data_IF_228298726925
#
_entry.id   IF_228298726925
#
_cell.length_a   1.000
_cell.length_b   1.000
_cell.length_c   1.000
_cell.angle_alpha   90.00
_cell.angle_beta   90.00
_cell.angle_gamma   90.00
#
_symmetry.space_group_name_H-M   'P 1'
#
loop_
_entity.id
_entity.type
_entity.pdbx_description
1 polymer ?
#
# COMPACT_ATOMS: atom_id res chain seq x y z
N UNK A 1 -10.51 -60.71 0.93
CA UNK A 1 -11.81 -60.02 0.54
C UNK A 1 -11.52 -58.58 -0.06
N UNK A 2 -11.66 -58.27 -1.59
CA UNK A 2 -12.52 -58.83 -2.22
C UNK A 2 -12.89 -57.42 -2.88
N UNK A 3 -12.71 -57.10 -4.03
CA UNK A 3 -13.58 -56.11 -5.20
C UNK A 3 -14.55 -55.01 -4.45
N UNK A 4 -14.29 -53.47 -5.12
CA UNK A 4 -14.71 -53.41 -6.57
C UNK A 4 -15.62 -53.32 -6.87
N UNK A 5 -16.82 -52.58 -7.52
CA UNK A 5 -16.88 -52.06 -8.24
C UNK A 5 -18.01 -51.16 -8.72
N UNK A 6 -18.10 -50.10 -10.18
CA UNK A 6 -19.04 -49.69 -10.57
C UNK A 6 -20.52 -48.45 -9.84
N UNK A 7 -21.16 -47.43 -10.23
CA UNK A 7 -20.45 -46.90 -11.55
C UNK A 7 -21.81 -46.42 -12.47
N UNK A 8 -22.22 -45.56 -13.06
CA UNK A 8 -23.14 -45.03 -14.02
C UNK A 8 -23.14 -43.53 -14.39
N UNK A 9 -23.10 -43.01 -15.54
CA UNK A 9 -23.01 -42.12 -16.24
C UNK A 9 -24.06 -41.09 -16.22
N UNK A 10 -23.96 -40.07 -16.71
CA UNK A 10 -25.20 -39.08 -18.11
C UNK A 10 -24.51 -37.64 -18.15
N UNK A 11 -24.41 -37.58 -19.39
CA UNK A 11 -23.72 -36.67 -20.64
C UNK A 11 -24.52 -34.95 -20.64
N UNK A 12 -23.94 -34.54 -20.64
CA UNK A 12 -24.49 -33.25 -21.32
C UNK A 12 -23.11 -32.39 -21.61
N UNK A 13 -22.01 -32.10 -22.84
CA UNK A 13 -22.33 -31.57 -24.16
C UNK A 13 -22.25 -30.18 -24.62
N UNK A 14 -20.33 -29.85 -24.71
CA UNK A 14 -20.12 -28.43 -25.76
C UNK A 14 -21.14 -27.16 -25.99
N UNK A 15 -20.15 -25.97 -25.66
CA UNK A 15 -20.12 -25.11 -26.36
C UNK A 15 -18.80 -24.59 -26.70
N UNK A 16 -17.68 -24.57 -27.98
CA UNK A 16 -16.71 -23.96 -28.06
C UNK A 16 -16.66 -22.02 -28.12
N UNK A 17 -15.32 -21.83 -27.93
CA UNK A 17 -15.79 -20.03 -28.44
C UNK A 17 -15.56 -19.79 -29.73
N UNK A 18 -15.68 -18.44 -29.88
CA UNK A 18 -16.13 -18.09 -31.18
C UNK A 18 -16.22 -16.43 -30.75
N UNK A 19 -14.88 -15.52 -31.01
CA UNK A 19 -15.52 -14.42 -31.07
C UNK A 19 -14.25 -13.67 -32.18
N UNK A 20 -15.15 -13.00 -33.31
CA UNK A 20 -14.72 -12.60 -34.70
C UNK A 20 -14.46 -11.21 -34.00
N UNK A 21 -13.78 -10.42 -35.13
CA UNK A 21 -13.62 -8.89 -35.50
C UNK A 21 -14.64 -8.40 -35.65
N UNK A 22 -15.31 -7.02 -35.53
CA UNK A 22 -14.89 -6.10 -36.45
C UNK A 22 -15.93 -4.61 -35.65
N UNK A 23 -15.50 -3.51 -35.99
CA UNK A 23 -16.00 -1.87 -36.50
C UNK A 23 -17.44 -1.83 -35.48
N UNK A 24 -17.06 -0.63 -34.77
CA UNK A 24 -17.66 0.98 -35.09
C UNK A 24 -19.29 0.88 -35.63
N UNK A 25 -19.82 1.80 -34.63
CA UNK A 25 -20.44 2.83 -35.16
C UNK A 25 -21.65 3.41 -34.25
N UNK A 26 -21.99 4.72 -33.94
CA UNK A 26 -22.81 5.18 -32.84
C UNK A 26 -24.58 5.38 -33.30
N UNK A 27 -25.04 5.33 -32.76
CA UNK A 27 -26.60 6.11 -32.39
C UNK A 27 -27.11 6.87 -31.71
N UNK A 28 -27.67 7.96 -31.87
CA UNK A 28 -28.22 9.48 -31.09
C UNK A 28 -29.08 9.35 -31.11
N UNK A 29 -30.01 10.07 -29.67
CA UNK A 29 -31.22 10.00 -29.63
C UNK A 29 -31.62 11.70 -28.86
N UNK A 30 -31.89 12.78 -29.51
CA UNK A 30 -32.79 14.00 -29.27
C UNK A 30 -34.40 13.97 -28.65
N UNK A 31 -34.95 14.55 -27.66
CA UNK A 31 -34.15 16.10 -26.70
C UNK A 31 -35.83 17.07 -26.45
N UNK A 32 -35.17 17.93 -25.77
CA UNK A 32 -36.47 19.43 -25.59
C UNK A 32 -36.96 19.18 -24.01
N UNK A 33 -37.03 19.93 -23.23
CA UNK A 33 -37.08 21.54 -23.25
C UNK A 33 -36.75 21.98 -22.29
N UNK A 34 -35.57 22.73 -21.69
CA UNK A 34 -35.64 24.50 -22.62
C UNK A 34 -36.79 25.49 -21.12
N UNK A 35 -36.61 26.50 -20.63
CA UNK A 35 -35.26 27.00 -20.19
C UNK A 35 -35.89 27.73 -19.10
N UNK A 36 -34.55 28.68 -18.30
CA UNK A 36 -33.50 28.53 -18.38
C UNK A 36 -32.81 29.67 -17.17
N UNK A 37 -31.74 29.08 -16.20
CA UNK A 37 -30.80 30.45 -15.17
C UNK A 37 -29.56 29.85 -15.73
N UNK A 38 -28.04 31.08 -16.07
CA UNK A 38 -27.19 30.50 -16.49
C UNK A 38 -25.74 30.88 -15.21
N UNK A 39 -25.13 30.43 -15.76
CA UNK A 39 -23.53 29.76 -15.88
C UNK A 39 -22.80 29.05 -15.79
N UNK A 40 -22.37 28.36 -17.03
CA UNK A 40 -20.96 28.19 -17.54
C UNK A 40 -20.99 26.50 -16.75
N UNK A 41 -21.20 25.66 -17.67
CA UNK A 41 -20.48 23.95 -17.37
C UNK A 41 -19.14 23.55 -17.55
N UNK A 42 -18.36 23.17 -17.17
CA UNK A 42 -18.29 21.77 -17.58
C UNK A 42 -17.42 21.75 -19.03
N UNK A 43 -16.14 22.27 -18.93
CA UNK A 43 -15.38 21.90 -20.07
C UNK A 43 -14.19 20.93 -19.78
N UNK A 44 -14.70 20.07 -19.90
CA UNK A 44 -13.14 18.83 -19.89
C UNK A 44 -12.16 18.88 -21.19
N UNK A 45 -10.87 19.91 -20.27
CA UNK A 45 -9.83 20.03 -21.45
C UNK A 45 -8.48 18.61 -21.43
N UNK A 46 -8.77 18.17 -22.34
CA UNK A 46 -7.31 16.84 -21.87
C UNK A 46 -6.35 17.38 -22.40
N UNK A 47 -5.63 18.34 -21.58
CA UNK A 47 -4.17 18.75 -21.47
C UNK A 47 -3.16 17.56 -21.52
N UNK A 48 -2.74 17.78 -23.03
CA UNK A 48 -1.48 16.61 -23.42
C UNK A 48 -0.60 17.31 -22.60
N UNK A 49 0.71 16.29 -22.37
CA UNK A 49 1.58 17.26 -21.48
C UNK A 49 2.67 18.12 -22.32
N UNK A 50 2.34 18.42 -23.77
CA UNK A 50 3.10 19.60 -24.23
C UNK A 50 3.00 21.16 -23.60
N UNK A 51 1.90 21.33 -23.41
CA UNK A 51 1.65 23.01 -22.76
C UNK A 51 1.90 23.21 -21.17
N UNK A 52 2.22 22.83 -20.80
CA UNK A 52 2.75 22.96 -19.61
C UNK A 52 4.09 23.19 -19.18
N UNK A 53 4.85 22.76 -20.56
CA UNK A 53 6.46 22.91 -20.41
C UNK A 53 6.86 24.20 -20.81
N UNK A 54 6.23 25.13 -21.61
CA UNK A 54 6.25 26.28 -22.52
C UNK A 54 6.13 27.71 -21.22
N UNK A 55 5.84 27.14 -20.23
CA UNK A 55 5.33 28.58 -19.49
C UNK A 55 6.60 28.72 -18.33
N UNK A 56 7.36 27.90 -18.25
CA UNK A 56 8.23 28.10 -17.13
C UNK A 56 9.57 28.82 -17.70
N UNK A 57 10.20 28.88 -18.71
CA UNK A 57 11.26 29.55 -19.02
C UNK A 57 11.20 31.00 -19.65
N UNK A 58 10.00 31.63 -19.19
CA UNK A 58 10.03 33.16 -19.22
C UNK A 58 10.11 34.06 -18.10
N UNK A 59 9.74 33.61 -16.96
CA UNK A 59 10.00 33.99 -15.83
C UNK A 59 10.87 34.33 -14.78
N UNK A 60 12.09 33.65 -15.28
CA UNK A 60 13.85 33.24 -14.60
C UNK A 60 14.61 34.11 -14.76
N UNK A 61 14.06 34.99 -15.85
CA UNK A 61 15.58 36.23 -16.78
C UNK A 61 15.41 37.43 -15.97
N UNK A 62 14.66 37.40 -15.15
CA UNK A 62 14.84 39.00 -14.69
C UNK A 62 14.85 39.30 -12.88
N UNK A 63 15.34 39.05 -12.36
CA UNK A 63 15.71 39.39 -11.39
C UNK A 63 17.24 38.62 -10.45
N UNK A 64 18.38 38.88 -10.87
CA UNK A 64 19.64 38.18 -9.28
C UNK A 64 20.60 39.46 -9.38
N UNK A 65 19.84 40.63 -8.03
CA UNK A 65 20.52 41.13 -7.49
C UNK A 65 22.02 40.44 -6.12
N UNK A 66 23.49 40.85 -6.92
CA UNK A 66 24.34 39.71 -6.78
C UNK A 66 24.69 40.29 -4.90
N UNK A 67 23.81 39.25 -3.82
CA UNK A 67 25.04 39.03 -3.01
C UNK A 67 25.85 38.25 -3.10
N UNK A 68 27.23 38.39 -2.00
CA UNK A 68 28.39 38.25 -1.97
C UNK A 68 28.40 37.30 -0.92
N UNK A 69 27.79 35.40 -1.16
CA UNK A 69 27.75 34.69 -0.38
C UNK A 69 29.07 33.19 -1.02
N UNK A 70 30.09 33.09 -0.99
CA UNK A 70 30.69 32.29 -1.49
C UNK A 70 30.27 30.79 -1.32
N UNK A 71 29.27 30.48 -2.18
CA UNK A 71 29.13 29.06 -2.06
C UNK A 71 30.01 28.51 -3.34
N UNK A 72 31.05 27.24 -3.20
CA UNK A 72 31.50 26.89 -4.46
C UNK A 72 30.31 25.75 -5.37
N UNK A 73 30.37 26.15 -6.34
CA UNK A 73 29.59 25.77 -7.67
C UNK A 73 29.20 24.32 -7.57
N UNK A 74 28.23 23.45 -6.59
CA UNK A 74 27.65 22.83 -6.80
C UNK A 74 27.16 22.11 -8.30
N UNK A 75 28.54 21.30 -8.63
CA UNK A 75 27.95 20.90 -9.97
C UNK A 75 27.04 20.11 -10.18
N UNK A 76 25.89 21.49 -11.13
CA UNK A 76 24.22 20.91 -11.08
C UNK A 76 24.05 19.47 -12.24
N UNK A 77 23.52 18.29 -11.85
CA UNK A 77 23.82 17.58 -12.41
C UNK A 77 22.55 18.07 -13.78
N UNK A 78 23.06 17.41 -15.09
CA UNK A 78 22.06 17.73 -15.87
C UNK A 78 21.06 16.80 -16.16
N UNK A 79 19.75 17.26 -15.76
CA UNK A 79 18.42 16.71 -15.32
C UNK A 79 18.21 16.09 -16.85
N UNK A 80 18.22 16.53 -17.58
CA UNK A 80 18.16 16.18 -19.43
C UNK A 80 19.12 14.59 -19.76
N UNK A 81 19.89 14.47 -18.87
CA UNK A 81 21.24 13.18 -19.16
C UNK A 81 20.84 12.42 -17.93
N UNK A 82 19.60 12.56 -16.72
CA UNK A 82 19.68 11.30 -16.13
C UNK A 82 18.14 10.58 -16.82
N UNK A 83 18.44 9.56 -17.38
CA UNK A 83 18.01 8.49 -18.01
C UNK A 83 16.35 8.58 -17.63
N UNK A 84 15.21 8.96 -18.54
CA UNK A 84 14.23 8.75 -18.37
C UNK A 84 13.80 7.11 -17.94
N UNK A 85 13.56 7.19 -16.45
CA UNK A 85 12.79 6.07 -15.87
C UNK A 85 12.02 4.91 -16.44
N UNK A 86 11.22 5.52 -17.95
CA UNK A 86 10.54 5.06 -18.17
C UNK A 86 10.54 3.09 -18.63
N UNK A 87 12.11 3.07 -19.11
CA UNK A 87 12.20 1.48 -19.03
C UNK A 87 13.67 1.21 -18.71
N UNK A 88 13.87 0.92 -17.74
CA UNK A 88 14.57 0.47 -16.81
C UNK A 88 14.16 -1.09 -16.35
N UNK A 89 14.52 -2.36 -16.71
CA UNK A 89 14.06 -3.33 -16.34
C UNK A 89 13.60 -3.80 -14.59
N UNK A 90 13.62 -3.00 -14.13
CA UNK A 90 13.47 -3.14 -12.76
C UNK A 90 12.50 -4.21 -11.88
N UNK A 91 12.26 -5.34 -12.75
CA UNK A 91 12.33 -6.52 -12.60
C UNK A 91 11.02 -6.92 -13.62
N UNK A 92 11.89 -8.42 -13.83
CA UNK A 92 10.98 -8.77 -15.33
C UNK A 92 9.50 -9.68 -14.74
N UNK A 93 9.89 -10.22 -13.60
CA UNK A 93 9.00 -11.34 -12.99
C UNK A 93 9.27 -11.43 -11.14
N UNK A 94 7.79 -10.77 -10.82
CA UNK A 94 7.51 -11.26 -9.59
C UNK A 94 7.36 -12.97 -8.67
N UNK A 95 8.49 -12.97 -7.74
CA UNK A 95 8.53 -14.31 -7.39
C UNK A 95 8.31 -14.06 -6.13
N UNK A 96 7.76 -15.11 -6.14
CA UNK A 96 7.39 -15.57 -4.41
C UNK A 96 8.35 -15.67 -3.36
N UNK A 97 8.33 -15.58 -2.37
CA UNK A 97 9.80 -15.44 -1.49
C UNK A 97 9.82 -16.60 -0.72
N UNK A 98 10.99 -17.39 -0.72
CA UNK A 98 11.45 -18.36 -0.16
C UNK A 98 11.28 -18.70 0.97
N UNK A 99 11.82 -19.49 1.94
CA UNK A 99 12.75 -19.54 3.23
C UNK A 99 14.30 -19.11 2.42
N UNK A 100 14.83 -18.22 3.54
CA UNK A 100 16.45 -17.60 3.48
C UNK A 100 16.71 -16.89 2.23
N UNK A 101 15.40 -16.38 1.48
CA UNK A 101 15.30 -15.44 0.31
C UNK A 101 15.98 -13.93 1.05
N UNK A 102 16.49 -12.82 0.83
CA UNK A 102 17.16 -11.92 1.87
C UNK A 102 16.83 -10.96 0.81
N UNK A 103 16.52 -9.58 1.07
CA UNK A 103 16.46 -8.17 0.54
C UNK A 103 15.72 -7.19 1.32
N UNK A 104 15.99 -5.81 0.59
CA UNK A 104 15.80 -4.54 1.00
C UNK A 104 14.22 -4.46 1.05
N UNK A 105 13.41 -4.20 2.24
CA UNK A 105 12.20 -4.30 2.21
C UNK A 105 11.28 -2.89 1.59
N UNK A 106 11.10 -2.55 0.45
CA UNK A 106 10.97 -1.30 -0.34
C UNK A 106 9.53 -1.28 0.07
N UNK A 107 8.45 -1.74 -0.15
CA UNK A 107 6.71 -2.01 0.24
C UNK A 107 6.36 -2.99 0.82
N UNK A 108 5.03 -2.15 1.05
CA UNK A 108 3.93 -3.23 1.62
C UNK A 108 2.57 -3.01 1.06
N UNK A 109 2.10 -4.01 0.76
CA UNK A 109 0.33 -3.54 0.08
C UNK A 109 -0.31 -4.62 0.97
N UNK A 110 -1.58 -4.58 0.38
CA UNK A 110 -2.47 -5.26 1.12
C UNK A 110 -3.31 -6.12 -0.44
N UNK A 111 -2.97 -7.57 -0.34
CA UNK A 111 -3.73 -8.45 -1.58
C UNK A 111 -4.68 -8.79 -1.50
N UNK A 112 -5.81 -7.99 -1.55
CA UNK A 112 -7.27 -8.47 -2.04
C UNK A 112 -7.29 -9.21 -1.97
N UNK A 113 -6.70 -10.34 -3.04
CA UNK A 113 -7.28 -11.41 -3.47
C UNK A 113 -7.15 -12.80 -2.52
N UNK A 114 -5.87 -12.30 -2.21
CA UNK A 114 -5.27 -13.67 -1.32
C UNK A 114 -5.64 -13.20 0.42
N UNK A 115 -6.07 -12.09 0.46
CA UNK A 115 -6.88 -11.35 1.79
C UNK A 115 -5.48 -11.28 3.03
N UNK A 116 -4.16 -11.06 2.50
CA UNK A 116 -3.20 -10.96 2.98
C UNK A 116 -2.47 -9.41 3.20
N UNK A 117 -1.59 -9.20 4.42
CA UNK A 117 -0.41 -8.27 4.07
C UNK A 117 0.89 -8.81 2.95
N UNK A 118 1.11 -8.08 2.62
CA UNK A 118 2.36 -8.70 1.59
C UNK A 118 3.79 -7.51 1.14
N UNK A 119 4.40 -7.93 1.11
CA UNK A 119 6.17 -7.46 1.21
C UNK A 119 7.06 -7.54 0.22
N UNK A 120 7.13 -6.43 -0.50
CA UNK A 120 8.21 -6.59 -1.67
C UNK A 120 9.64 -6.32 -1.13
N UNK A 121 10.56 -7.31 -1.03
CA UNK A 121 11.83 -7.85 -1.27
C UNK A 121 12.78 -7.40 -2.00
N UNK A 122 13.74 -6.83 -2.25
CA UNK A 122 14.63 -5.99 -3.52
C UNK A 122 15.88 -6.99 -2.76
N UNK A 123 16.51 -8.08 -3.99
CA UNK A 123 17.57 -8.75 -3.41
C UNK A 123 18.83 -7.43 -4.56
N UNK A 124 19.68 -6.78 -3.96
CA UNK A 124 20.83 -5.79 -4.13
C UNK A 124 21.87 -7.00 -5.45
N UNK A 125 21.98 -8.22 -4.64
CA UNK A 125 23.17 -9.07 -5.44
C UNK A 125 22.58 -9.63 -6.61
N UNK A 126 21.21 -9.99 -6.92
CA UNK A 126 20.65 -10.49 -8.03
C UNK A 126 19.97 -9.57 -8.65
N UNK A 127 19.99 -8.49 -8.06
CA UNK A 127 18.55 -7.80 -8.97
C UNK A 127 16.94 -7.94 -8.68
N UNK A 128 17.03 -8.66 -8.19
CA UNK A 128 15.22 -9.14 -7.94
C UNK A 128 14.46 -8.90 -7.08
N UNK A 129 13.09 -8.52 -7.50
CA UNK A 129 12.17 -8.05 -6.69
C UNK A 129 11.42 -10.03 -6.33
N UNK A 130 11.44 -9.69 -4.95
CA UNK A 130 10.75 -11.38 -4.08
C UNK A 130 9.89 -10.29 -3.86
N UNK A 131 8.53 -11.16 -3.53
CA UNK A 131 7.30 -10.85 -2.83
C UNK A 131 7.02 -12.18 -1.90
N UNK A 132 6.78 -11.63 -0.95
CA UNK A 132 6.54 -12.52 0.72
C UNK A 132 5.37 -11.86 1.03
N UNK A 133 4.67 -13.03 0.97
CA UNK A 133 2.68 -13.29 1.66
C UNK A 133 2.54 -13.33 3.22
N UNK A 134 2.11 -12.61 3.93
CA UNK A 134 1.69 -12.24 5.27
C UNK A 134 1.46 -13.73 5.82
N UNK A 135 2.26 -14.73 6.72
CA UNK A 135 1.73 -15.98 7.32
C UNK A 135 2.01 -15.45 8.97
N UNK A 136 1.82 -14.07 9.42
CA UNK A 136 1.53 -14.37 11.06
C UNK A 136 0.40 -14.12 11.20
N UNK A 137 -0.26 -13.97 10.51
CA UNK A 137 -2.12 -13.97 10.45
C UNK A 137 -2.52 -12.79 10.89
N UNK A 138 -1.92 -11.68 10.75
CA UNK A 138 -2.18 -9.87 11.13
C UNK A 138 -3.48 -9.95 10.22
N UNK A 139 -4.50 -9.38 10.81
CA UNK A 139 -5.85 -8.92 10.69
C UNK A 139 -5.79 -7.23 10.65
N UNK A 140 -6.59 -6.96 9.68
CA UNK A 140 -7.28 -5.51 9.82
C UNK A 140 -8.04 -5.10 11.33
N UNK A 141 -7.84 -4.02 12.11
CA UNK A 141 -8.66 -3.69 13.30
C UNK A 141 -8.49 -2.13 13.41
N UNK A 142 -9.01 -2.10 14.60
CA UNK A 142 -9.21 -0.86 15.68
C UNK A 142 -9.68 -0.92 16.98
N UNK A 143 -9.62 0.04 17.50
CA UNK A 143 -9.80 -0.21 18.91
C UNK A 143 -11.08 0.98 19.98
N UNK A 144 -11.62 0.33 20.97
CA UNK A 144 -12.70 1.17 21.69
C UNK A 144 -12.25 1.10 22.80
N UNK A 145 -12.79 2.25 23.59
CA UNK A 145 -13.16 1.95 25.35
C UNK A 145 -14.60 1.30 25.38
N UNK A 146 -15.41 0.89 24.55
CA UNK A 146 -16.06 0.27 24.88
C UNK A 146 -15.72 -1.29 25.34
N UNK A 147 -16.06 -1.75 26.74
CA UNK A 147 -16.00 -3.46 26.84
C UNK A 147 -16.45 -4.37 25.79
N UNK A 148 -15.47 -5.95 25.62
CA UNK A 148 -16.42 -6.85 24.99
C UNK A 148 -17.76 -6.62 25.06
N UNK A 149 -18.21 -7.00 26.13
CA UNK A 149 -19.68 -7.78 26.54
C UNK A 149 -20.25 -6.55 25.97
N UNK A 150 -20.36 -5.01 26.04
CA UNK A 150 -21.44 -3.72 25.49
C UNK A 150 -20.93 -3.93 23.98
N UNK A 151 -19.78 -4.50 23.35
CA UNK A 151 -19.73 -4.31 21.52
C UNK A 151 -20.64 -5.77 21.47
N UNK A 152 -20.70 -6.92 21.65
CA UNK A 152 -21.54 -7.67 22.03
C UNK A 152 -22.78 -7.92 21.56
N UNK A 153 -23.41 -6.35 22.25
CA UNK A 153 -24.80 -6.22 22.42
C UNK A 153 -24.57 -4.99 20.70
N UNK A 154 -23.59 -4.65 20.72
CA UNK A 154 -24.05 -3.47 19.30
C UNK A 154 -23.63 -4.61 17.98
N UNK A 155 -24.98 -4.71 17.16
CA UNK A 155 -25.49 -5.49 16.68
C UNK A 155 -25.03 -5.19 15.07
N UNK A 156 -25.01 -3.97 15.15
CA UNK A 156 -23.81 -3.54 13.56
C UNK A 156 -22.89 -3.78 13.57
N UNK A 157 -22.02 -3.99 14.50
CA UNK A 157 -20.42 -4.97 14.11
C UNK A 157 -20.53 -6.19 14.79
N UNK A 158 -21.41 -6.93 15.51
CA UNK A 158 -21.40 -8.04 15.22
C UNK A 158 -21.78 -8.78 14.42
N UNK A 159 -23.02 -8.87 13.56
CA UNK A 159 -23.49 -9.22 12.96
C UNK A 159 -23.12 -8.55 11.45
N UNK A 160 -21.96 -7.88 10.96
CA UNK A 160 -21.57 -7.56 9.82
C UNK A 160 -20.91 -8.58 9.72
N UNK A 161 -20.78 -9.01 8.08
CA UNK A 161 -20.37 -10.25 7.73
C UNK A 161 -18.52 -10.13 7.49
N UNK A 162 -18.43 -8.61 7.64
CA UNK A 162 -16.69 -8.62 7.61
C UNK A 162 -16.17 -8.46 9.24
N UNK A 163 -17.18 -9.02 9.72
CA UNK A 163 -16.35 -8.89 11.25
C UNK A 163 -15.51 -10.38 11.63
N UNK A 164 -14.99 -10.34 12.72
CA UNK A 164 -14.07 -11.22 12.86
C UNK A 164 -13.90 -11.79 14.23
N UNK A 165 -13.78 -11.28 15.22
CA UNK A 165 -13.45 -11.30 16.69
C UNK A 165 -13.26 -9.83 17.54
N UNK A 166 -13.12 -9.84 18.96
CA UNK A 166 -13.07 -8.49 19.70
C UNK A 166 -11.72 -9.99 20.57
N UNK A 167 -10.79 -8.84 20.83
CA UNK A 167 -9.56 -9.12 21.76
C UNK A 167 -9.64 -8.00 22.70
N UNK A 168 -9.19 -7.70 24.05
CA UNK A 168 -8.98 -7.43 25.35
C UNK A 168 -7.29 -7.05 25.16
N UNK A 169 -6.58 -6.04 24.67
CA UNK A 169 -5.33 -5.43 24.61
C UNK A 169 -5.01 -4.54 25.63
N UNK A 170 -3.74 -4.17 26.28
CA UNK A 170 -3.25 -3.24 27.00
C UNK A 170 -2.84 -2.11 26.50
N UNK A 171 -2.78 -0.75 26.22
CA UNK A 171 -2.39 0.57 25.59
C UNK A 171 -1.89 1.49 26.36
N UNK A 172 -0.69 2.39 26.31
CA UNK A 172 -0.76 3.10 27.06
C UNK A 172 -1.45 4.32 27.19
N UNK A 173 -2.12 5.10 27.70
CA UNK A 173 -2.69 6.30 27.63
C UNK A 173 -1.37 7.45 28.39
N UNK A 174 -0.77 8.03 27.16
CA UNK A 174 -0.32 9.09 27.43
C UNK A 174 -0.62 10.26 27.87
N UNK A 175 -1.66 10.80 27.44
CA UNK A 175 -2.20 11.69 28.31
C UNK A 175 -2.27 11.41 29.85
N UNK A 176 -2.76 10.44 30.28
CA UNK A 176 -2.70 10.11 31.73
C UNK A 176 -1.59 9.43 32.17
N UNK A 177 -0.33 8.66 31.66
CA UNK A 177 0.39 7.94 32.06
C UNK A 177 0.29 7.02 32.63
N UNK A 178 -0.68 6.30 32.25
CA UNK A 178 -0.86 4.86 33.10
C UNK A 178 -1.61 3.96 31.40
N UNK A 179 -1.23 2.40 32.19
CA UNK A 179 -1.88 1.03 31.65
C UNK A 179 -3.53 1.40 31.52
N UNK A 180 -4.39 1.08 30.04
CA UNK A 180 -5.45 0.93 29.60
C UNK A 180 -5.88 -0.11 29.06
N UNK A 181 -6.86 -1.05 29.63
CA UNK A 181 -7.46 -1.96 28.56
C UNK A 181 -8.54 -1.69 27.77
N UNK A 182 -8.18 -2.16 26.80
CA UNK A 182 -9.05 -1.00 25.32
C UNK A 182 -9.37 -2.68 24.39
N UNK A 183 -10.87 -2.54 24.01
CA UNK A 183 -11.15 -3.90 23.04
C UNK A 183 -10.99 -3.19 21.76
N UNK A 184 -10.05 -4.14 21.12
CA UNK A 184 -9.67 -4.56 19.68
C UNK A 184 -10.85 -5.09 18.49
N UNK A 185 -11.68 -4.48 18.14
CA UNK A 185 -12.54 -5.02 17.18
C UNK A 185 -11.83 -5.76 15.84
N UNK A 186 -11.48 -6.87 15.52
CA UNK A 186 -10.93 -7.62 14.83
C UNK A 186 -11.50 -7.82 13.28
N UNK A 187 -11.37 -7.00 12.10
CA UNK A 187 -12.03 -7.19 10.91
C UNK A 187 -11.42 -8.41 9.85
N UNK A 188 -12.67 -8.66 9.12
CA UNK A 188 -11.48 -9.72 7.67
C UNK A 188 -10.47 -8.62 7.16
N UNK A 189 -11.17 -7.59 6.10
CA UNK A 189 -10.37 -6.92 5.02
C UNK A 189 -10.41 -5.14 5.68
N UNK A 190 -9.18 -4.62 5.04
CA UNK A 190 -9.23 -2.99 5.37
C UNK A 190 -10.12 -1.92 5.71
N UNK A 191 -11.44 -2.43 4.24
CA UNK A 191 -12.59 -1.35 4.13
C UNK A 191 -13.33 -1.70 5.02
N UNK A 192 -13.80 -2.86 5.71
CA UNK A 192 -14.65 -3.06 6.52
C UNK A 192 -14.75 -1.73 8.03
N UNK A 193 -12.82 -1.70 8.11
CA UNK A 193 -12.48 -0.90 9.48
C UNK A 193 -13.18 0.54 8.95
N UNK A 194 -13.55 0.94 7.62
CA UNK A 194 -13.99 2.21 7.35
C UNK A 194 -15.55 2.14 7.75
N UNK A 195 -16.45 1.21 7.55
CA UNK A 195 -17.58 1.03 7.46
C UNK A 195 -17.91 0.66 9.04
N UNK A 196 -17.01 0.13 9.68
CA UNK A 196 -17.27 -0.17 11.54
C UNK A 196 -17.06 0.53 12.83
N UNK A 197 -16.07 1.63 11.95
CA UNK A 197 -15.83 2.55 13.38
C UNK A 197 -16.50 3.75 14.12
N UNK A 198 -17.64 3.87 12.95
CA UNK A 198 -18.56 4.76 12.83
C UNK A 198 -19.64 4.36 13.76
N UNK A 199 -19.72 2.96 13.98
CA UNK A 199 -20.69 2.22 14.57
C UNK A 199 -20.49 2.16 15.96
N UNK A 200 -19.49 2.46 16.81
CA UNK A 200 -19.11 2.79 18.32
C UNK A 200 -19.22 4.61 18.47
N UNK A 201 -19.26 4.43 19.89
CA UNK A 201 -19.00 6.29 20.19
C UNK A 201 -17.19 6.59 20.12
N UNK A 202 -16.41 5.65 20.11
CA UNK A 202 -15.16 6.35 19.93
C UNK A 202 -14.43 5.09 19.26
N UNK A 203 -14.03 5.39 17.99
CA UNK A 203 -12.58 4.67 17.55
C UNK A 203 -11.57 5.45 17.70
N UNK A 204 -10.36 4.26 18.20
CA UNK A 204 -9.14 4.60 17.90
C UNK A 204 -8.32 3.76 16.89
N UNK A 205 -7.24 4.12 16.51
CA UNK A 205 -6.78 3.70 15.44
C UNK A 205 -7.15 3.14 14.11
N UNK A 206 -8.47 3.69 13.95
CA UNK A 206 -9.16 3.89 12.86
C UNK A 206 -9.25 4.01 11.41
N UNK A 207 -8.64 4.82 11.20
CA UNK A 207 -8.15 5.95 10.48
C UNK A 207 -6.50 5.62 9.73
N UNK A 208 -6.18 4.86 9.93
CA UNK A 208 -4.08 4.57 9.74
C UNK A 208 -4.80 3.09 8.70
N UNK A 209 -3.98 3.44 7.58
CA UNK A 209 -4.12 3.15 6.32
C UNK A 209 -3.07 1.18 7.18
N UNK A 210 -4.15 -0.09 6.47
CA UNK A 210 -3.36 -1.68 7.04
C UNK A 210 -2.12 -1.64 6.82
N UNK A 211 -1.59 -0.92 5.88
CA UNK A 211 0.14 -1.67 5.30
C UNK A 211 0.72 -0.85 6.38
N UNK A 212 0.51 0.58 6.77
CA UNK A 212 1.13 1.22 8.01
C UNK A 212 1.11 0.43 9.24
N UNK A 213 -0.98 0.24 9.59
CA UNK A 213 -0.76 -0.82 11.05
C UNK A 213 0.03 -2.20 11.30
N UNK A 214 0.22 -2.74 10.00
CA UNK A 214 1.40 -4.10 9.97
C UNK A 214 2.41 -3.57 9.88
N UNK A 215 2.72 -2.80 9.22
CA UNK A 215 4.26 -2.22 9.67
C UNK A 215 4.59 -1.77 11.07
N UNK A 216 3.95 -1.08 11.92
CA UNK A 216 3.91 -1.03 13.18
C UNK A 216 3.78 -1.64 14.49
N UNK A 217 2.89 -2.66 13.80
CA UNK A 217 2.68 -4.07 14.90
C UNK A 217 3.92 -5.07 14.66
N UNK A 218 4.47 -5.28 13.82
CA UNK A 218 5.36 -6.32 13.51
C UNK A 218 6.74 -5.10 13.51
N UNK A 219 6.85 -3.89 14.06
CA UNK A 219 8.26 -3.25 13.72
C UNK A 219 9.01 -3.27 12.49
N UNK A 220 8.42 -3.20 11.75
CA UNK A 220 9.37 -3.31 10.14
C UNK A 220 9.63 -1.70 9.68
N UNK A 221 10.64 -1.84 9.17
CA UNK A 221 11.14 -0.30 8.97
C UNK A 221 11.85 -0.68 7.49
N UNK A 222 10.72 0.21 6.59
CA UNK A 222 11.33 0.29 5.22
C UNK A 222 12.53 0.79 5.27
N UNK A 223 13.30 0.25 4.10
CA UNK A 223 14.58 0.54 3.61
C UNK A 223 15.93 -0.35 3.84
N UNK A 224 15.75 -1.44 5.09
CA UNK A 224 16.30 -1.97 6.16
C UNK A 224 16.46 -3.75 5.05
N UNK A 225 17.18 -4.19 5.03
CA UNK A 225 17.48 -5.47 4.84
C UNK A 225 17.27 -6.32 5.99
N UNK A 226 15.91 -7.46 5.15
CA UNK A 226 15.43 -8.81 5.75
C UNK A 226 15.27 -10.24 4.89
N UNK A 227 15.17 -10.95 5.92
CA UNK A 227 15.73 -12.18 5.46
C UNK A 227 14.15 -13.18 5.84
N UNK A 228 13.89 -13.71 5.25
CA UNK A 228 12.69 -14.75 5.23
C UNK A 228 13.16 -15.72 6.46
N UNK A 229 12.73 -16.04 7.33
CA UNK A 229 12.62 -17.20 8.18
C UNK A 229 11.74 -17.91 8.92
N UNK A 230 11.43 -18.63 8.30
CA UNK A 230 9.90 -19.96 8.11
C UNK A 230 8.75 -19.01 7.91
N UNK A 231 8.20 -18.52 8.71
CA UNK A 231 6.65 -18.07 9.02
C UNK A 231 7.00 -15.86 9.28
N UNK A 232 8.10 -15.70 9.35
CA UNK A 232 8.34 -14.72 10.13
C UNK A 232 9.57 -13.35 8.64
N UNK A 233 9.79 -12.06 8.78
CA UNK A 233 10.76 -11.66 8.46
C UNK A 233 11.45 -11.15 9.64
N UNK A 234 12.87 -11.82 9.29
CA UNK A 234 13.86 -11.50 10.29
C UNK A 234 14.98 -10.42 9.70
N UNK A 235 15.02 -8.99 10.56
CA UNK A 235 15.75 -7.96 10.06
C UNK A 235 17.37 -8.77 10.08
N UNK A 236 18.01 -8.07 9.24
CA UNK A 236 19.40 -8.52 9.01
C UNK A 236 20.26 -6.99 9.25
N UNK A 237 20.95 -7.25 10.49
CA UNK A 237 21.43 -6.06 11.28
C UNK A 237 23.02 -5.83 10.63
N UNK A 238 22.98 -4.60 10.18
CA UNK A 238 23.93 -3.96 9.21
C UNK A 238 25.26 -3.58 10.57
N UNK A 239 25.80 -3.88 10.38
CA UNK A 239 27.26 -2.98 10.85
C UNK A 239 27.89 -2.60 10.26
N UNK A 240 28.02 -1.07 10.55
CA UNK A 240 28.54 -0.03 9.86
C UNK A 240 30.14 0.03 10.20
N UNK A 241 31.28 -0.15 9.11
CA UNK A 241 32.25 -0.49 9.51
C UNK A 241 33.37 0.98 10.04
N UNK A 242 34.26 0.55 10.74
CA UNK A 242 34.84 1.57 11.90
C UNK A 242 35.70 2.71 10.97
N UNK A 243 35.90 2.66 9.59
CA UNK A 243 36.10 3.98 8.61
C UNK A 243 34.79 4.68 8.68
N UNK A 244 33.90 4.06 7.94
CA UNK A 244 32.38 4.59 7.61
C UNK A 244 32.05 5.21 8.92
N UNK A 245 32.06 4.70 10.34
CA UNK A 245 31.92 5.31 11.28
C UNK A 245 32.46 6.43 11.27
N UNK A 246 33.56 6.70 11.39
CA UNK A 246 34.89 7.96 11.76
C UNK A 246 34.65 8.88 10.46
N UNK A 247 33.89 8.52 9.14
CA UNK A 247 33.84 9.47 8.06
C UNK A 247 32.21 9.92 8.95
N UNK A 248 31.63 9.43 9.19
CA UNK A 248 30.03 9.94 9.31
C UNK A 248 30.60 10.93 11.00
N UNK A 249 31.59 10.71 11.77
CA UNK A 249 31.54 11.35 12.71
C UNK A 249 32.40 12.75 12.49
N UNK A 250 32.88 12.75 11.29
CA UNK A 250 33.98 14.06 11.05
C UNK A 250 33.11 14.92 10.13
N UNK A 251 31.82 14.01 9.38
CA UNK A 251 30.80 14.71 8.80
C UNK A 251 29.93 15.84 9.82
N UNK A 252 30.40 15.62 11.25
CA UNK A 252 29.10 15.94 12.49
C UNK A 252 29.92 16.52 13.70
N UNK A 253 31.01 16.89 12.89
CA UNK A 253 31.80 17.97 13.96
C UNK A 253 32.02 19.37 13.76
N UNK A 254 30.13 19.84 14.29
CA UNK A 254 30.09 21.51 14.13
C UNK A 254 29.59 21.79 15.76
#
# INVERSE_FOLDING_TARGET
MIEEILGIASSRKTSVATVSEKSQQDVNIVGKHADALSTRDSATITLTSKSIIKSSDNEVKNNAKKGDYGFEAVKLVDISKIPKYGNLDLVKTLVEADNGVSGYLLDVYYDGSKGVATIRLYDDENNVMYVWFDTTGHKPYFLTDLPPDKIQGVRDVVSHPGFDHLETVEKFDLLRWTKRRVTKIVVKTPDIVRVLRDKVPRAWEANIKYHHNYIYDLQLIPGMKYRVAGKKLEPIEFEVGEEEKRKIAEAFKD
#
